data_IF_381951279177
#
_entry.id   IF_381951279177
#
_cell.length_a   1.000
_cell.length_b   1.000
_cell.length_c   1.000
_cell.angle_alpha   90.00
_cell.angle_beta   90.00
_cell.angle_gamma   90.00
#
_symmetry.space_group_name_H-M   'P 1'
#
loop_
_entity.id
_entity.type
_entity.pdbx_description
1 polymer ?
#
# COMPACT_ATOMS: atom_id res chain seq x y z
N UNK A 1 7.71 -23.65 69.69
CA UNK A 1 8.05 -24.09 67.96
C UNK A 1 8.71 -23.31 67.20
N UNK A 2 9.67 -23.97 66.41
CA UNK A 2 10.27 -23.54 65.11
C UNK A 2 10.43 -22.03 64.72
N UNK A 3 11.31 -21.27 64.12
CA UNK A 3 12.86 -21.76 64.25
C UNK A 3 13.78 -20.43 63.71
N UNK A 4 15.04 -19.92 63.82
CA UNK A 4 15.94 -19.30 63.42
C UNK A 4 15.98 -18.64 62.21
N UNK A 5 16.83 -17.69 61.68
CA UNK A 5 16.67 -16.52 62.12
C UNK A 5 17.27 -15.59 60.90
N UNK A 6 17.71 -14.28 61.08
CA UNK A 6 18.19 -13.40 60.19
C UNK A 6 19.59 -13.67 59.84
N UNK A 7 20.13 -13.39 58.42
CA UNK A 7 20.96 -13.42 58.13
C UNK A 7 21.41 -11.73 56.58
N UNK A 8 22.32 -11.60 57.07
CA UNK A 8 23.58 -10.68 56.05
C UNK A 8 25.10 -10.28 56.68
N UNK A 9 25.80 -10.17 55.78
CA UNK A 9 26.32 -10.49 54.65
C UNK A 9 27.49 -11.70 54.11
N UNK A 10 27.74 -12.48 53.22
CA UNK A 10 28.86 -12.83 53.06
C UNK A 10 29.21 -12.49 51.73
N UNK A 11 31.06 -11.90 51.49
CA UNK A 11 31.50 -11.66 50.19
C UNK A 11 31.60 -12.11 49.27
N UNK A 12 31.88 -11.45 47.70
CA UNK A 12 32.61 -11.95 46.66
C UNK A 12 31.99 -12.46 45.46
N UNK A 13 32.22 -11.31 44.50
CA UNK A 13 32.84 -11.88 43.30
C UNK A 13 33.97 -10.62 42.19
N UNK A 14 34.88 -10.86 42.11
CA UNK A 14 35.52 -10.15 41.28
C UNK A 14 34.67 -10.00 39.30
N UNK A 15 34.61 -9.04 38.95
CA UNK A 15 34.55 -8.82 37.52
C UNK A 15 35.07 -7.82 37.08
N UNK A 16 35.77 -8.22 35.57
CA UNK A 16 37.28 -7.71 35.13
C UNK A 16 36.44 -6.31 34.14
N UNK A 17 37.74 -5.47 33.93
CA UNK A 17 37.21 -4.23 33.34
C UNK A 17 37.42 -4.25 31.79
N UNK A 18 36.92 -3.76 31.21
CA UNK A 18 36.40 -2.91 29.73
C UNK A 18 37.07 -3.52 28.59
N UNK A 19 36.63 -2.94 27.17
CA UNK A 19 36.64 -2.05 26.99
C UNK A 19 34.94 -1.56 26.11
N UNK A 20 34.49 -0.44 26.47
CA UNK A 20 34.04 0.69 25.12
C UNK A 20 33.98 0.90 23.92
N UNK A 21 32.50 1.13 23.77
CA UNK A 21 31.53 1.78 22.49
C UNK A 21 32.40 2.67 21.79
N UNK A 22 33.20 2.45 20.74
CA UNK A 22 33.07 3.92 19.84
C UNK A 22 32.86 3.33 18.41
N UNK A 23 32.54 4.65 17.43
CA UNK A 23 32.30 4.69 16.51
C UNK A 23 30.60 4.97 16.24
N UNK A 24 29.26 5.52 16.03
CA UNK A 24 30.18 6.76 14.67
C UNK A 24 29.68 6.80 13.67
N UNK A 25 28.38 7.62 14.15
CA UNK A 25 27.24 8.28 13.05
C UNK A 25 27.82 9.22 12.57
N UNK A 26 28.26 9.22 11.18
CA UNK A 26 28.32 9.94 9.70
C UNK A 26 27.57 10.07 8.78
N UNK A 27 26.32 11.19 8.90
CA UNK A 27 25.67 11.50 7.69
C UNK A 27 26.45 11.92 6.34
N UNK A 28 26.57 11.72 5.43
CA UNK A 28 26.70 12.54 4.41
C UNK A 28 25.75 12.30 3.04
N UNK A 29 24.65 13.39 2.80
CA UNK A 29 23.89 13.50 1.56
C UNK A 29 24.62 14.78 0.52
N UNK A 30 24.54 15.09 -0.95
CA UNK A 30 25.51 15.69 -1.29
C UNK A 30 25.34 17.31 -1.88
N UNK A 31 26.73 18.22 -1.81
CA UNK A 31 26.80 19.43 -3.12
C UNK A 31 27.20 19.28 -4.23
N UNK A 32 26.48 19.32 -4.92
CA UNK A 32 27.04 20.37 -6.04
C UNK A 32 26.23 20.63 -7.51
N UNK A 33 26.09 21.63 -7.82
CA UNK A 33 25.44 22.93 -8.99
C UNK A 33 26.56 22.98 -9.59
N UNK A 34 26.58 23.17 -11.06
CA UNK A 34 27.34 24.37 -11.84
C UNK A 34 27.58 23.63 -13.08
N UNK A 35 26.74 24.42 -14.08
CA UNK A 35 26.58 25.24 -14.97
C UNK A 35 27.64 25.12 -15.92
N UNK A 36 26.94 25.14 -17.70
CA UNK A 36 27.92 25.33 -18.67
C UNK A 36 27.10 25.36 -20.11
N UNK A 37 26.89 26.61 -20.64
CA UNK A 37 25.57 27.22 -21.25
C UNK A 37 25.85 26.38 -22.36
N UNK A 38 25.59 26.20 -24.12
CA UNK A 38 25.34 27.49 -24.53
C UNK A 38 24.14 26.98 -26.14
N UNK A 39 23.66 27.47 -26.72
CA UNK A 39 23.13 27.83 -27.98
C UNK A 39 21.45 27.06 -28.57
N UNK A 40 20.77 28.22 -28.59
CA UNK A 40 19.56 28.18 -29.79
C UNK A 40 20.17 29.21 -30.88
N UNK A 41 19.57 29.27 -32.33
CA UNK A 41 18.05 28.92 -32.52
C UNK A 41 17.58 28.85 -33.70
N UNK A 42 16.38 28.90 -34.11
CA UNK A 42 15.72 29.01 -35.44
C UNK A 42 14.96 28.00 -36.30
N UNK A 43 13.80 27.71 -36.35
CA UNK A 43 13.05 27.57 -37.63
C UNK A 43 11.28 27.09 -37.32
N UNK A 44 11.02 27.99 -37.42
CA UNK A 44 8.91 28.64 -37.23
C UNK A 44 8.80 27.29 -38.96
N UNK A 45 6.86 27.78 -39.33
CA UNK A 45 6.53 27.44 -40.23
C UNK A 45 6.53 26.16 -40.33
N UNK A 46 4.97 25.50 -41.16
CA UNK A 46 3.72 26.15 -41.37
C UNK A 46 2.80 25.02 -41.40
N UNK A 47 1.22 25.70 -41.76
CA UNK A 47 0.32 25.25 -41.46
C UNK A 47 -0.13 24.29 -42.40
N UNK A 48 -1.72 23.32 -42.65
CA UNK A 48 -2.03 22.95 -43.29
C UNK A 48 -4.03 22.25 -43.04
N UNK A 49 -4.67 22.97 -42.83
CA UNK A 49 -6.21 23.16 -42.91
C UNK A 49 -6.70 22.35 -43.93
N UNK A 50 -7.79 21.18 -43.27
CA UNK A 50 -8.92 20.91 -44.60
C UNK A 50 -10.11 21.00 -43.89
N UNK A 51 -10.76 22.19 -44.65
CA UNK A 51 -12.34 22.26 -44.52
C UNK A 51 -13.27 20.89 -45.44
N UNK A 52 -13.90 20.76 -45.60
CA UNK A 52 -14.99 21.08 -44.96
C UNK A 52 -16.21 20.32 -45.33
N UNK A 53 -17.72 20.33 -44.61
CA UNK A 53 -19.01 19.99 -44.67
C UNK A 53 -19.79 18.67 -44.46
N UNK A 54 -20.70 18.96 -43.42
CA UNK A 54 -21.62 17.90 -43.32
C UNK A 54 -22.57 17.63 -44.74
N UNK A 55 -23.80 17.10 -43.98
CA UNK A 55 -25.05 16.69 -44.50
C UNK A 55 -26.09 16.68 -42.96
N UNK A 56 -27.02 17.02 -43.44
CA UNK A 56 -28.15 16.84 -42.20
C UNK A 56 -28.70 16.06 -41.81
N UNK A 57 -28.98 15.80 -40.41
CA UNK A 57 -30.44 15.06 -39.88
C UNK A 57 -30.76 14.17 -40.05
N UNK A 58 -31.46 13.17 -39.51
CA UNK A 58 -32.58 12.33 -38.66
C UNK A 58 -31.95 11.66 -37.67
N UNK A 59 -32.51 11.90 -36.40
CA UNK A 59 -32.64 10.91 -35.24
C UNK A 59 -31.59 10.14 -34.30
N UNK A 60 -31.50 10.60 -33.23
CA UNK A 60 -30.93 10.22 -32.07
C UNK A 60 -31.30 11.24 -30.90
N UNK A 61 -31.78 10.18 -29.79
CA UNK A 61 -32.02 10.34 -28.44
C UNK A 61 -31.50 11.26 -27.43
N UNK A 62 -32.16 12.22 -26.90
CA UNK A 62 -31.81 12.81 -26.15
C UNK A 62 -31.20 12.72 -24.80
N UNK A 63 -29.79 11.71 -24.80
CA UNK A 63 -28.56 11.85 -23.87
C UNK A 63 -27.91 12.72 -23.90
N UNK A 64 -28.13 14.03 -23.45
CA UNK A 64 -27.28 15.20 -23.35
C UNK A 64 -27.84 16.53 -22.59
N UNK A 65 -27.86 15.72 -21.59
CA UNK A 65 -27.65 16.94 -20.54
C UNK A 65 -27.47 17.23 -19.18
N UNK A 66 -26.12 16.98 -18.90
CA UNK A 66 -25.51 17.32 -17.93
C UNK A 66 -26.12 16.98 -16.42
N UNK A 67 -25.71 15.59 -15.82
CA UNK A 67 -25.94 15.17 -14.68
C UNK A 67 -24.48 15.31 -13.90
N UNK A 68 -23.97 16.42 -13.26
CA UNK A 68 -23.77 16.32 -12.22
C UNK A 68 -21.91 15.55 -11.58
N UNK A 69 -21.17 16.34 -12.51
CA UNK A 69 -20.11 16.48 -12.24
C UNK A 69 -19.67 17.44 -11.02
N UNK A 70 -20.11 17.07 -9.86
CA UNK A 70 -20.00 17.62 -8.32
C UNK A 70 -18.74 17.73 -7.46
N UNK A 71 -17.61 17.89 -7.69
CA UNK A 71 -16.37 18.17 -6.98
C UNK A 71 -15.95 17.19 -5.53
N UNK A 72 -15.09 16.54 -5.99
CA UNK A 72 -14.59 15.64 -5.33
C UNK A 72 -13.02 15.06 -5.36
N UNK A 73 -13.08 14.81 -6.61
CA UNK A 73 -12.30 13.77 -7.37
C UNK A 73 -10.94 14.29 -6.98
N UNK A 74 -10.69 15.59 -7.21
CA UNK A 74 -9.38 16.29 -7.63
C UNK A 74 -8.12 15.90 -6.55
N UNK A 75 -9.15 16.47 -5.23
CA UNK A 75 -8.34 16.50 -4.16
C UNK A 75 -7.81 15.46 -3.56
N UNK A 76 -8.97 14.08 -3.38
CA UNK A 76 -8.44 12.83 -3.02
C UNK A 76 -7.72 11.94 -3.99
N UNK A 77 -7.68 12.07 -5.09
CA UNK A 77 -6.44 11.87 -6.26
C UNK A 77 -5.32 12.36 -5.94
N UNK A 78 -5.00 14.05 -5.66
CA UNK A 78 -3.62 14.49 -5.31
C UNK A 78 -3.19 14.01 -3.99
N UNK A 79 -4.22 13.71 -2.91
CA UNK A 79 -3.90 13.48 -1.85
C UNK A 79 -3.36 11.68 -1.66
N UNK A 80 -3.62 11.23 -2.80
CA UNK A 80 -2.95 9.67 -2.83
C UNK A 80 -1.86 9.47 -3.48
N UNK A 81 -1.49 10.57 -4.08
CA UNK A 81 -0.41 10.84 -4.79
C UNK A 81 1.08 10.63 -3.67
N UNK A 82 0.39 11.42 -2.75
CA UNK A 82 2.01 11.68 -1.52
C UNK A 82 2.36 10.90 -0.16
N UNK A 83 1.89 9.72 -0.01
CA UNK A 83 2.44 8.72 1.00
C UNK A 83 2.95 7.61 0.44
N UNK A 84 2.39 6.36 -0.01
CA UNK A 84 2.75 5.33 -0.22
C UNK A 84 3.92 5.26 -1.77
N UNK A 85 4.96 5.11 -1.57
CA UNK A 85 5.86 5.32 -2.43
C UNK A 85 6.45 2.98 -2.19
N UNK A 86 7.35 3.34 -3.83
CA UNK A 86 8.15 1.91 -3.55
C UNK A 86 9.07 2.07 -2.20
N UNK A 87 9.46 3.16 -1.95
CA UNK A 87 10.30 3.06 -0.66
C UNK A 87 9.75 2.14 0.66
N UNK A 88 8.46 2.89 0.79
CA UNK A 88 8.17 2.72 2.16
C UNK A 88 6.79 1.52 1.98
N UNK A 89 6.40 1.17 0.56
CA UNK A 89 5.37 0.01 0.49
C UNK A 89 6.01 -1.59 0.23
N UNK A 90 7.60 -1.07 -0.79
CA UNK A 90 8.12 -2.07 -1.07
C UNK A 90 9.58 -2.28 -0.69
N UNK A 91 9.72 -1.28 0.00
CA UNK A 91 11.60 -1.35 0.38
C UNK A 91 12.33 -2.90 0.50
N UNK A 92 11.42 -3.74 0.91
CA UNK A 92 12.06 -4.78 0.74
C UNK A 92 11.94 -5.90 -0.57
N UNK A 93 11.71 -5.17 -1.08
CA UNK A 93 11.57 -5.78 -2.57
C UNK A 93 12.65 -4.54 -3.54
N UNK A 94 12.54 -3.59 -3.43
CA UNK A 94 13.75 -3.07 -4.34
C UNK A 94 14.91 -3.35 -4.29
N UNK A 95 15.52 -4.29 -3.57
CA UNK A 95 17.05 -4.48 -3.82
C UNK A 95 17.13 -5.66 -4.95
N UNK A 96 15.55 -6.50 -4.92
CA UNK A 96 16.10 -7.60 -5.91
C UNK A 96 15.22 -7.15 -7.38
N UNK A 97 15.00 -5.94 -7.65
CA UNK A 97 14.79 -5.18 -9.03
C UNK A 97 16.10 -4.78 -9.75
N UNK A 98 15.40 -5.33 -10.86
CA UNK A 98 16.72 -4.85 -12.23
C UNK A 98 15.90 -4.33 -13.27
N UNK A 99 16.29 -3.67 -14.05
CA UNK A 99 16.14 -3.32 -15.71
C UNK A 99 15.80 -3.88 -16.13
N UNK A 100 15.05 -4.46 -17.35
CA UNK A 100 14.47 -5.21 -17.86
C UNK A 100 13.71 -6.48 -17.15
N UNK A 101 12.94 -6.31 -15.89
CA UNK A 101 12.53 -7.52 -15.58
C UNK A 101 10.82 -6.85 -15.99
N UNK A 102 10.33 -8.58 -15.99
CA UNK A 102 8.26 -7.94 -15.75
C UNK A 102 8.09 -8.44 -14.46
N UNK A 103 7.54 -7.33 -14.23
CA UNK A 103 6.56 -7.16 -12.77
C UNK A 103 5.09 -7.25 -12.97
N UNK A 104 3.95 -8.11 -12.46
CA UNK A 104 2.78 -7.82 -12.16
C UNK A 104 2.69 -7.53 -10.98
N UNK A 105 2.20 -6.68 -10.51
CA UNK A 105 1.32 -6.12 -9.48
C UNK A 105 -0.10 -6.09 -9.26
N UNK A 106 -0.20 -7.54 -8.50
CA UNK A 106 -1.64 -8.03 -8.01
C UNK A 106 -2.52 -7.00 -6.82
N UNK A 107 -3.74 -6.62 -7.25
CA UNK A 107 -4.46 -5.44 -6.69
C UNK A 107 -4.00 -4.19 -6.61
N UNK A 108 -3.46 -3.35 -7.70
CA UNK A 108 -2.46 -2.54 -7.83
C UNK A 108 -3.40 -1.32 -7.23
N UNK A 109 -4.26 -1.11 -7.26
CA UNK A 109 -5.41 -0.01 -6.81
C UNK A 109 -4.77 0.99 -7.61
N UNK A 110 -4.66 2.16 -7.19
CA UNK A 110 -4.59 3.77 -8.12
C UNK A 110 -2.83 3.53 -8.77
N UNK A 111 -2.69 2.58 -8.41
CA UNK A 111 -1.19 2.49 -8.82
C UNK A 111 -0.03 3.32 -8.45
N UNK A 112 -0.52 4.05 -6.92
CA UNK A 112 0.60 5.35 -6.73
C UNK A 112 2.13 4.54 -6.45
N UNK A 113 2.22 2.94 -6.23
CA UNK A 113 3.26 2.25 -5.65
C UNK A 113 3.70 1.51 -7.08
N UNK A 114 2.62 1.26 -7.78
CA UNK A 114 2.84 0.27 -9.01
C UNK A 114 4.31 1.18 -10.28
N UNK A 115 3.66 2.49 -10.44
CA UNK A 115 4.08 3.73 -11.40
C UNK A 115 5.74 3.55 -10.77
N UNK A 116 6.11 4.22 -9.30
CA UNK A 116 7.36 4.22 -9.03
C UNK A 116 8.02 2.64 -9.41
N UNK A 117 7.31 1.62 -8.92
CA UNK A 117 7.87 -0.16 -9.36
C UNK A 117 8.66 0.33 -10.61
N UNK A 118 7.18 0.65 -11.60
CA UNK A 118 7.66 0.90 -13.06
C UNK A 118 9.12 1.36 -13.18
N UNK A 119 9.44 2.21 -12.44
CA UNK A 119 10.84 3.19 -12.98
C UNK A 119 11.83 2.62 -12.35
N UNK A 120 11.70 1.21 -11.54
CA UNK A 120 12.62 0.53 -10.77
C UNK A 120 13.04 -0.39 -12.08
N UNK A 121 12.17 -0.60 -12.61
CA UNK A 121 12.50 -2.36 -13.98
C UNK A 121 13.02 -1.15 -15.25
N UNK A 122 12.62 -0.25 -15.37
CA UNK A 122 13.59 0.87 -16.35
C UNK A 122 12.07 0.17 -18.37
N UNK A 123 13.44 -0.09 -18.71
CA UNK A 123 13.36 -0.77 -19.93
C UNK A 123 12.62 -2.21 -20.31
N UNK A 124 12.02 -3.00 -18.91
CA UNK A 124 11.39 -4.03 -18.81
C UNK A 124 9.69 -3.60 -18.50
N UNK A 125 8.85 -4.49 -17.97
CA UNK A 125 7.64 -4.13 -18.44
C UNK A 125 6.81 -4.18 -16.80
N UNK A 126 5.67 -3.34 -16.57
CA UNK A 126 4.94 -3.64 -15.37
C UNK A 126 3.59 -3.83 -15.86
N UNK A 127 3.39 -4.65 -15.10
CA UNK A 127 1.44 -4.85 -15.40
C UNK A 127 0.67 -4.86 -13.88
N UNK A 128 -0.04 -4.15 -14.15
CA UNK A 128 -0.98 -3.74 -13.15
C UNK A 128 -2.59 -4.02 -13.15
N UNK A 129 -2.93 -5.31 -12.17
CA UNK A 129 -4.57 -5.91 -12.43
C UNK A 129 -4.86 -5.52 -10.61
N UNK A 130 -6.34 -5.25 -11.13
CA UNK A 130 -7.40 -4.03 -9.58
C UNK A 130 -8.99 -5.56 -10.50
N UNK A 131 -9.69 -5.95 -9.30
CA UNK A 131 -10.89 -6.21 -9.64
C UNK A 131 -12.31 -4.91 -9.66
N UNK A 132 -11.66 -3.89 -9.70
CA UNK A 132 -12.35 -2.56 -9.84
C UNK A 132 -11.36 -1.24 -11.24
N UNK A 133 -12.57 -1.86 -12.30
CA UNK A 133 -12.11 -0.79 -13.36
C UNK A 133 -12.41 0.07 -13.18
N UNK A 134 -12.86 1.17 -12.77
CA UNK A 134 -13.18 2.14 -11.92
C UNK A 134 -11.96 2.90 -11.07
N UNK A 135 -11.20 1.84 -10.71
CA UNK A 135 -9.81 2.26 -9.60
C UNK A 135 -8.80 2.21 -10.51
N UNK A 136 -9.01 1.35 -12.04
CA UNK A 136 -8.04 1.23 -12.98
C UNK A 136 -7.86 3.00 -13.96
N UNK A 137 -8.93 3.23 -13.79
CA UNK A 137 -9.00 4.45 -14.69
C UNK A 137 -8.27 5.46 -13.92
N UNK A 138 -7.93 5.40 -12.69
CA UNK A 138 -7.18 6.18 -11.82
C UNK A 138 -5.90 5.87 -11.89
N UNK A 139 -5.50 4.84 -11.97
CA UNK A 139 -4.50 3.92 -12.15
C UNK A 139 -3.55 4.60 -13.68
N UNK A 140 -4.09 4.46 -14.55
CA UNK A 140 -3.69 5.21 -16.06
C UNK A 140 -3.84 6.37 -15.94
N UNK A 141 -4.87 7.42 -15.50
CA UNK A 141 -4.17 8.77 -15.19
C UNK A 141 -3.09 9.14 -15.17
N UNK A 142 -2.86 8.31 -13.57
CA UNK A 142 -1.69 8.38 -13.17
C UNK A 142 -0.65 8.69 -13.20
N UNK A 143 -0.41 6.93 -14.46
CA UNK A 143 0.87 6.59 -15.45
C UNK A 143 1.18 7.65 -16.08
N UNK A 144 -0.03 7.65 -16.75
CA UNK A 144 -0.03 9.28 -17.89
C UNK A 144 0.00 10.51 -17.62
N UNK A 145 0.00 10.68 -16.47
CA UNK A 145 0.19 12.38 -15.33
C UNK A 145 2.13 12.07 -15.60
N UNK A 146 2.76 11.17 -15.02
CA UNK A 146 3.88 10.54 -14.88
C UNK A 146 4.46 10.39 -16.17
N UNK A 147 4.29 10.36 -17.44
CA UNK A 147 4.65 9.71 -18.70
C UNK A 147 5.67 8.35 -18.20
N UNK A 148 4.91 7.57 -17.49
CA UNK A 148 4.98 6.29 -17.68
C UNK A 148 4.72 5.21 -18.70
N UNK A 149 5.82 5.12 -19.32
CA UNK A 149 5.37 3.90 -20.87
C UNK A 149 5.57 2.71 -20.76
N UNK A 150 6.36 2.32 -19.37
CA UNK A 150 6.54 0.91 -19.73
C UNK A 150 5.72 -0.28 -18.80
N UNK A 151 4.13 0.48 -18.87
CA UNK A 151 3.51 -0.27 -17.58
C UNK A 151 1.79 -0.02 -17.71
N UNK A 152 1.20 -1.20 -17.73
CA UNK A 152 0.04 -1.56 -18.50
C UNK A 152 -0.87 -1.77 -17.48
N UNK A 153 -2.35 -1.31 -17.56
CA UNK A 153 -3.51 -2.09 -16.23
C UNK A 153 -4.45 -3.09 -17.14
N UNK A 154 -5.26 -4.15 -16.56
CA UNK A 154 -5.93 -4.85 -16.88
C UNK A 154 -7.05 -4.81 -15.61
N UNK A 155 -8.28 -4.96 -16.09
CA UNK A 155 -9.24 -6.12 -15.15
C UNK A 155 -9.81 -7.29 -15.03
N UNK A 156 -8.48 -7.98 -13.59
CA UNK A 156 -8.73 -9.30 -13.11
C UNK A 156 -8.92 -10.14 -12.14
N UNK A 157 -9.10 -11.17 -11.46
CA UNK A 157 -9.29 -11.35 -10.33
C UNK A 157 -8.10 -12.17 -10.01
N UNK A 158 -7.92 -12.06 -9.26
CA UNK A 158 -6.48 -12.61 -7.88
C UNK A 158 -6.29 -13.94 -7.81
N UNK A 159 -7.26 -14.27 -7.99
CA UNK A 159 -7.82 -15.90 -8.17
C UNK A 159 -7.81 -16.36 -9.20
N UNK A 160 -7.89 -15.82 -9.96
CA UNK A 160 -7.60 -16.25 -11.48
C UNK A 160 -6.81 -15.43 -12.92
N UNK A 161 -5.77 -15.24 -12.88
CA UNK A 161 -4.86 -14.40 -13.61
C UNK A 161 -4.71 -14.51 -14.74
N UNK A 162 -5.10 -13.70 -15.47
CA UNK A 162 -5.26 -13.98 -16.78
C UNK A 162 -4.03 -14.10 -17.91
N UNK A 163 -2.94 -14.62 -17.44
CA UNK A 163 -1.43 -14.69 -17.74
C UNK A 163 -1.20 -16.05 -17.74
N UNK A 164 -0.31 -16.90 -18.85
CA UNK A 164 0.17 -18.27 -19.21
C UNK A 164 1.31 -18.20 -17.53
N UNK A 165 1.37 -19.47 -16.94
CA UNK A 165 2.13 -20.19 -16.46
C UNK A 165 3.56 -19.48 -16.31
N UNK A 166 4.58 -19.31 -15.46
CA UNK A 166 6.01 -18.63 -15.52
C UNK A 166 6.35 -17.45 -16.22
N UNK A 167 4.93 -16.47 -16.24
CA UNK A 167 5.47 -15.31 -16.80
C UNK A 167 6.56 -14.10 -16.74
N UNK A 168 5.78 -13.82 -15.55
CA UNK A 168 6.23 -12.56 -14.54
C UNK A 168 7.82 -13.24 -13.92
N UNK A 169 8.98 -12.47 -14.04
CA UNK A 169 10.20 -12.31 -12.84
C UNK A 169 9.59 -11.74 -11.58
N UNK A 170 8.64 -11.07 -11.27
CA UNK A 170 8.09 -10.61 -10.42
C UNK A 170 6.96 -10.71 -9.78
N UNK A 171 5.98 -10.83 -9.15
CA UNK A 171 4.59 -10.67 -8.75
C UNK A 171 4.68 -9.70 -7.50
N UNK A 172 4.25 -8.77 -7.29
CA UNK A 172 3.72 -8.10 -5.87
C UNK A 172 2.50 -7.98 -5.76
N UNK A 173 2.55 -7.80 -4.09
CA UNK A 173 0.91 -7.48 -4.23
C UNK A 173 0.82 -6.61 -2.53
N UNK A 174 0.68 -5.85 -2.13
CA UNK A 174 0.20 -4.49 -0.77
C UNK A 174 -0.95 -4.19 -0.72
N UNK A 175 -1.35 -4.67 0.88
CA UNK A 175 -2.32 -4.45 1.36
C UNK A 175 -3.95 -5.61 0.54
N UNK A 176 -3.76 -6.07 0.30
CA UNK A 176 -4.64 -7.39 -1.04
C UNK A 176 -5.32 -8.61 0.08
N UNK A 177 -4.17 -9.46 0.85
CA UNK A 177 -4.44 -10.67 0.96
C UNK A 177 -5.33 -10.53 2.19
N UNK A 178 -5.28 -9.61 2.95
CA UNK A 178 -6.18 -9.23 4.20
C UNK A 178 -7.36 -9.11 3.43
N UNK A 179 -7.90 -8.93 2.36
CA UNK A 179 -9.17 -8.78 2.10
C UNK A 179 -10.14 -9.77 1.02
N UNK A 180 -8.76 -10.69 1.06
CA UNK A 180 -9.32 -11.93 0.51
C UNK A 180 -9.54 -12.78 1.21
N UNK A 181 -10.98 -13.65 0.56
CA UNK A 181 -11.38 -14.82 1.26
C UNK A 181 -10.61 -16.23 1.21
N UNK A 182 -9.59 -16.33 0.06
CA UNK A 182 -8.77 -17.19 0.16
C UNK A 182 -7.42 -16.95 -0.13
N UNK A 183 -6.98 -16.32 0.56
CA UNK A 183 -5.48 -15.82 0.74
C UNK A 183 -4.21 -16.83 0.13
N UNK A 184 -4.44 -17.95 0.32
CA UNK A 184 -3.49 -18.82 -0.29
C UNK A 184 -4.08 -19.26 -1.47
N UNK A 185 -4.94 -19.43 -1.93
CA UNK A 185 -5.57 -19.59 -3.40
C UNK A 185 -4.89 -18.76 -4.13
N UNK A 186 -5.20 -17.16 -4.14
CA UNK A 186 -4.36 -16.26 -4.50
C UNK A 186 -3.03 -16.51 -4.67
N UNK A 187 -2.49 -16.68 -3.45
CA UNK A 187 -0.95 -16.89 -3.39
C UNK A 187 -0.53 -18.22 -4.26
N UNK A 188 -1.34 -19.26 -4.73
CA UNK A 188 -0.95 -20.27 -5.48
C UNK A 188 -0.79 -19.51 -6.86
N UNK A 189 -1.93 -18.84 -7.32
CA UNK A 189 -1.89 -18.06 -8.75
C UNK A 189 -1.15 -17.69 -8.81
N UNK A 190 -0.40 -16.30 -7.57
CA UNK A 190 0.50 -14.96 -8.21
C UNK A 190 1.93 -16.05 -8.48
N UNK A 191 1.73 -17.66 -7.55
CA UNK A 191 3.13 -18.27 -8.11
C UNK A 191 3.45 -19.07 -9.62
N UNK A 192 1.59 -18.96 -9.70
CA UNK A 192 1.78 -20.02 -11.29
C UNK A 192 2.37 -18.65 -12.11
N UNK A 193 2.07 -17.78 -12.57
CA UNK A 193 2.04 -16.64 -12.91
C UNK A 193 3.95 -16.26 -12.85
N UNK A 194 4.49 -16.51 -12.17
CA UNK A 194 5.89 -16.41 -11.82
C UNK A 194 6.82 -17.52 -12.21
N UNK A 195 7.56 -16.88 -13.11
CA UNK A 195 8.78 -17.76 -13.86
C UNK A 195 9.03 -18.35 -12.61
N UNK A 196 9.77 -19.82 -12.72
CA UNK A 196 10.84 -20.43 -12.20
C UNK A 196 12.15 -20.08 -11.73
N UNK A 197 11.85 -19.65 -10.17
CA UNK A 197 13.45 -18.80 -9.50
C UNK A 197 12.74 -17.66 -10.03
N UNK A 198 11.76 -16.88 -9.88
CA UNK A 198 11.22 -15.48 -9.58
C UNK A 198 10.92 -15.40 -8.37
N UNK A 199 10.31 -14.12 -8.05
CA UNK A 199 9.88 -13.66 -6.29
C UNK A 199 8.26 -13.19 -6.76
N UNK A 200 7.66 -13.44 -6.04
CA UNK A 200 6.99 -13.60 -5.24
C UNK A 200 6.54 -12.35 -3.82
N UNK A 201 6.31 -11.34 -3.76
CA UNK A 201 6.58 -10.56 -2.66
C UNK A 201 5.36 -9.96 -2.42
N UNK A 202 4.90 -10.20 -1.07
CA UNK A 202 3.70 -9.70 -0.21
C UNK A 202 4.04 -8.87 0.77
N UNK A 203 3.63 -7.88 1.12
CA UNK A 203 3.06 -7.09 2.39
C UNK A 203 1.32 -6.65 2.60
N UNK A 204 1.43 -6.85 3.81
CA UNK A 204 -0.09 -6.89 4.55
C UNK A 204 0.35 -6.33 5.76
N UNK A 205 -1.05 -5.27 6.21
CA UNK A 205 -1.04 -4.45 7.62
C UNK A 205 -1.26 -6.01 8.67
N UNK A 206 -1.26 -5.38 9.80
CA UNK A 206 -1.28 -6.42 11.12
C UNK A 206 -1.78 -5.07 12.01
N UNK A 207 -3.54 -5.17 12.26
CA UNK A 207 -4.57 -4.54 12.92
C UNK A 207 -4.16 -4.30 14.08
N UNK A 208 -4.28 -5.50 14.77
CA UNK A 208 -4.14 -5.85 16.20
C UNK A 208 -2.72 -4.84 16.40
N UNK A 209 -1.51 -5.22 15.63
CA UNK A 209 -0.83 -4.49 16.48
C UNK A 209 -0.77 -2.81 15.99
N UNK A 210 -1.58 -2.16 15.19
CA UNK A 210 -1.72 -1.50 15.74
C UNK A 210 -1.63 -0.18 16.83
N UNK A 211 -0.87 0.57 16.45
CA UNK A 211 -0.61 1.33 18.38
C UNK A 211 -0.60 2.83 17.99
N UNK A 212 -1.06 3.61 19.09
CA UNK A 212 -1.62 5.05 19.26
C UNK A 212 -1.05 6.00 20.63
N UNK A 213 -0.61 6.55 19.94
CA UNK A 213 -0.92 7.99 21.42
C UNK A 213 -1.24 9.41 20.73
N UNK A 214 -1.76 9.82 21.36
CA UNK A 214 -2.10 9.70 22.96
C UNK A 214 -3.83 8.58 22.83
N UNK A 215 -4.05 8.04 24.19
CA UNK A 215 -4.96 6.48 23.74
C UNK A 215 -5.73 7.60 23.70
N UNK A 216 -6.66 6.63 22.87
CA UNK A 216 -8.37 7.33 21.80
C UNK A 216 -9.36 6.14 22.18
N UNK A 217 -10.12 6.19 22.80
CA UNK A 217 -11.24 5.34 23.20
C UNK A 217 -11.85 5.03 21.89
N UNK A 218 -11.93 6.30 20.83
CA UNK A 218 -12.46 6.11 19.64
C UNK A 218 -11.93 5.61 18.34
N UNK A 219 -10.48 5.29 18.84
CA UNK A 219 -9.32 4.76 17.34
C UNK A 219 -9.74 2.91 18.47
N UNK A 220 -9.56 2.80 19.52
CA UNK A 220 -9.50 1.50 20.39
C UNK A 220 -11.42 0.88 19.31
N UNK A 221 -12.50 1.47 19.85
CA UNK A 221 -13.80 0.80 19.12
C UNK A 221 -13.82 0.74 17.61
N UNK A 222 -13.18 2.05 16.96
CA UNK A 222 -12.76 2.06 15.53
C UNK A 222 -12.24 0.26 15.32
N UNK A 223 -10.90 0.52 15.98
CA UNK A 223 -9.82 -1.29 16.10
C UNK A 223 -10.99 -2.32 15.83
N UNK A 224 -11.70 -2.12 17.21
CA UNK A 224 -12.77 -3.51 17.14
C UNK A 224 -13.72 -3.65 16.22
N UNK A 225 -14.51 -2.88 15.66
CA UNK A 225 -15.38 -2.92 14.75
C UNK A 225 -15.09 -3.15 13.40
N UNK A 226 -13.47 -2.90 12.72
CA UNK A 226 -12.64 -3.42 12.07
C UNK A 226 -12.90 -4.97 12.06
N UNK A 227 -12.23 -5.61 13.40
CA UNK A 227 -12.01 -6.96 12.89
C UNK A 227 -13.39 -7.56 12.85
N UNK A 228 -14.74 -7.52 13.61
CA UNK A 228 -16.15 -7.69 13.72
C UNK A 228 -16.32 -7.52 12.12
N UNK A 229 -16.68 -6.84 11.92
CA UNK A 229 -16.25 -6.67 10.13
C UNK A 229 -15.52 -7.41 9.17
N UNK A 230 -14.30 -7.61 9.44
CA UNK A 230 -13.42 -8.33 8.46
C UNK A 230 -13.88 -9.87 8.80
N UNK A 231 -13.89 -10.16 10.10
CA UNK A 231 -14.54 -11.52 10.30
C UNK A 231 -15.74 -11.82 9.84
N UNK A 232 -16.71 -10.71 9.99
CA UNK A 232 -18.54 -11.19 9.12
C UNK A 232 -18.04 -11.31 7.69
N UNK A 233 -17.13 -11.19 6.97
CA UNK A 233 -17.10 -11.46 5.31
C UNK A 233 -15.80 -12.42 5.29
N UNK A 234 -15.44 -12.97 6.19
CA UNK A 234 -14.32 -13.93 6.19
C UNK A 234 -12.83 -13.53 5.36
N UNK A 235 -12.91 -12.16 5.93
CA UNK A 235 -11.24 -11.71 5.47
C UNK A 235 -10.63 -11.47 6.68
N UNK A 236 -9.43 -11.23 6.55
CA UNK A 236 -8.04 -11.35 7.93
C UNK A 236 -8.13 -9.67 7.96
N UNK A 237 -7.97 -8.99 9.30
CA UNK A 237 -7.46 -7.65 9.44
C UNK A 237 -6.24 -8.13 9.85
N UNK A 238 -5.35 -8.91 10.40
CA UNK A 238 -4.41 -9.55 10.60
C UNK A 238 -3.23 -10.42 9.74
N UNK A 239 -3.69 -9.66 8.83
CA UNK A 239 -2.67 -10.23 7.68
C UNK A 239 -1.22 -10.46 7.37
N UNK A 240 -1.09 -9.56 7.72
CA UNK A 240 0.47 -9.28 8.13
C UNK A 240 1.22 -10.41 8.95
N UNK A 241 0.79 -10.55 9.95
CA UNK A 241 1.67 -11.88 10.99
C UNK A 241 1.06 -13.38 10.16
N UNK A 242 0.71 -13.36 9.31
CA UNK A 242 -0.50 -14.87 8.71
C UNK A 242 0.68 -15.18 7.51
N UNK A 243 1.50 -14.20 6.75
CA UNK A 243 1.98 -13.93 5.61
C UNK A 243 2.94 -15.15 5.41
N UNK A 244 3.47 -15.78 6.32
CA UNK A 244 4.50 -16.65 6.54
C UNK A 244 4.05 -17.75 6.09
N UNK A 245 2.82 -18.35 6.83
CA UNK A 245 2.26 -19.15 6.85
C UNK A 245 1.00 -19.55 5.26
N UNK A 246 0.89 -18.57 5.24
CA UNK A 246 0.07 -18.25 3.96
C UNK A 246 0.64 -18.76 2.74
N UNK A 247 2.24 -18.35 2.28
CA UNK A 247 3.07 -18.54 1.97
C UNK A 247 3.33 -20.14 1.82
N UNK A 248 3.66 -20.60 2.86
CA UNK A 248 4.20 -22.39 3.11
C UNK A 248 2.88 -22.65 2.28
N UNK A 249 1.47 -22.58 3.15
CA UNK A 249 0.69 -23.08 2.83
C UNK A 249 0.10 -23.44 1.28
N UNK A 250 0.63 -22.29 0.49
CA UNK A 250 0.52 -21.79 -1.13
C UNK A 250 1.59 -22.97 -1.72
N UNK A 251 2.62 -23.53 -0.87
CA UNK A 251 3.24 -24.28 -1.58
C UNK A 251 4.30 -23.87 -2.17
N UNK A 252 4.86 -22.88 -1.64
CA UNK A 252 6.13 -21.96 -1.53
C UNK A 252 7.41 -23.34 -0.97
N UNK A 253 8.78 -23.15 -1.36
CA UNK A 253 9.79 -23.85 -1.14
C UNK A 253 10.27 -23.39 0.37
N UNK A 254 10.15 -23.85 1.47
CA UNK A 254 10.94 -23.01 2.79
C UNK A 254 12.33 -22.58 2.97
N UNK A 255 12.75 -23.03 2.07
CA UNK A 255 14.37 -22.42 1.84
C UNK A 255 14.21 -20.80 0.91
N UNK A 256 13.12 -21.10 0.37
CA UNK A 256 13.10 -19.88 -0.68
C UNK A 256 12.18 -19.00 0.01
N UNK A 257 11.40 -18.82 0.87
CA UNK A 257 10.98 -17.79 2.10
C UNK A 257 11.55 -17.29 2.87
N UNK A 258 11.35 -16.05 3.08
CA UNK A 258 12.05 -14.61 3.84
C UNK A 258 11.36 -13.93 3.87
N UNK A 259 10.77 -14.10 5.19
CA UNK A 259 9.95 -13.41 6.05
C UNK A 259 10.26 -12.03 6.48
N UNK A 260 10.00 -10.82 6.39
CA UNK A 260 10.47 -9.33 7.35
C UNK A 260 8.94 -9.03 7.73
N UNK A 261 9.55 -7.50 8.19
CA UNK A 261 8.42 -6.62 8.64
C UNK A 261 8.89 -5.32 8.67
N UNK A 262 8.30 -4.17 8.59
CA UNK A 262 8.02 -3.25 8.68
C UNK A 262 7.20 -1.86 9.41
N UNK A 263 7.88 -0.80 9.77
CA UNK A 263 6.12 -0.09 10.34
C UNK A 263 5.91 1.35 9.49
N UNK A 264 5.08 1.54 9.35
CA UNK A 264 4.35 3.07 9.33
C UNK A 264 4.51 3.92 10.36
N UNK A 265 4.62 5.31 9.85
CA UNK A 265 4.52 6.09 11.35
C UNK A 265 3.78 7.03 10.96
N UNK A 266 2.68 7.50 11.52
CA UNK A 266 2.16 8.77 11.23
C UNK A 266 2.43 9.67 12.56
N UNK A 267 2.81 10.88 12.33
CA UNK A 267 3.58 11.53 13.34
C UNK A 267 3.51 13.29 13.25
N UNK A 268 4.22 13.40 12.21
CA UNK A 268 4.01 15.23 11.74
C UNK A 268 2.45 15.30 11.55
N UNK A 269 1.65 16.53 11.97
CA UNK A 269 0.84 16.61 11.26
C UNK A 269 0.58 16.87 10.23
N UNK A 270 1.27 16.78 9.17
CA UNK A 270 0.63 16.65 8.06
C UNK A 270 0.50 15.04 7.86
N UNK A 271 0.70 14.60 8.67
CA UNK A 271 0.83 12.65 8.57
C UNK A 271 -0.36 12.43 8.63
N UNK A 272 -0.80 12.93 10.37
CA UNK A 272 -1.64 12.69 11.29
C UNK A 272 -3.19 13.39 10.41
N UNK A 273 -2.50 14.59 10.07
CA UNK A 273 -4.06 15.20 8.74
C UNK A 273 -4.64 13.89 7.85
N UNK A 274 -3.51 13.68 7.37
CA UNK A 274 -3.94 12.51 6.15
C UNK A 274 -4.50 11.10 6.65
N UNK A 275 -3.73 10.77 7.80
CA UNK A 275 -3.85 9.58 8.09
C UNK A 275 -5.61 9.06 8.62
N UNK A 276 -5.53 10.37 9.78
CA UNK A 276 -6.85 10.54 10.29
C UNK A 276 -7.99 11.13 9.19
N UNK A 277 -7.56 12.15 8.32
CA UNK A 277 -8.54 11.99 7.12
C UNK A 277 -9.14 11.21 6.63
N UNK A 278 -8.28 10.06 6.31
CA UNK A 278 -8.09 9.14 5.40
C UNK A 278 -9.25 8.32 6.24
N UNK A 279 -9.16 7.92 7.08
CA UNK A 279 -9.57 7.15 8.00
C UNK A 279 -10.98 7.38 8.68
N UNK A 280 -11.53 8.86 8.88
CA UNK A 280 -12.61 9.32 9.21
C UNK A 280 -13.70 9.53 8.05
N UNK A 281 -12.93 9.10 6.96
CA UNK A 281 -13.53 9.03 5.54
C UNK A 281 -14.10 7.84 5.35
N UNK A 282 -12.96 6.75 5.15
CA UNK A 282 -13.49 5.86 5.39
C UNK A 282 -14.43 4.83 6.32
N UNK A 283 -14.91 5.33 7.73
CA UNK A 283 -15.77 5.26 8.31
C UNK A 283 -17.44 5.14 8.40
N UNK A 284 -17.59 6.44 7.07
CA UNK A 284 -18.79 7.10 6.12
C UNK A 284 -19.11 6.88 5.42
N UNK A 285 -17.27 6.87 4.54
CA UNK A 285 -17.84 6.56 2.89
C UNK A 285 -17.26 5.42 1.86
N UNK A 286 -16.91 4.24 3.26
CA UNK A 286 -16.47 2.83 2.00
C UNK A 286 -17.15 1.39 2.08
N UNK A 287 -16.48 0.46 1.61
CA UNK A 287 -17.22 -0.51 1.78
C UNK A 287 -16.94 -0.85 3.38
N UNK A 288 -15.99 -0.59 3.94
CA UNK A 288 -15.75 -0.68 5.20
C UNK A 288 -17.51 -0.42 5.95
N UNK A 289 -18.18 0.86 5.55
CA UNK A 289 -19.13 1.90 6.23
C UNK A 289 -20.32 0.74 5.75
N UNK A 290 -20.55 0.31 4.25
CA UNK A 290 -21.56 -0.46 3.81
C UNK A 290 -21.38 -1.78 4.79
N UNK A 291 -20.45 -2.66 5.16
CA UNK A 291 -20.08 -3.62 5.50
C UNK A 291 -20.31 -3.85 7.00
N UNK A 292 -20.36 -2.63 7.58
CA UNK A 292 -20.28 -2.62 8.95
C UNK A 292 -22.58 -2.16 9.37
N UNK A 293 -22.57 -1.35 8.61
CA UNK A 293 -24.25 -1.93 7.88
C UNK A 293 -24.82 -2.85 7.80
N UNK A 294 -24.98 -3.32 6.89
CA UNK A 294 -25.08 -4.67 6.26
C UNK A 294 -25.00 -5.80 7.37
N UNK A 295 -24.02 -6.25 8.02
CA UNK A 295 -23.83 -6.98 9.37
C UNK A 295 -24.93 -6.69 10.91
N UNK A 296 -25.23 -5.54 10.67
CA UNK A 296 -25.57 -4.84 12.14
C UNK A 296 -25.21 -4.50 13.12
N UNK A 297 -23.60 -4.46 12.50
CA UNK A 297 -22.34 -4.05 13.61
C UNK A 297 -21.94 -2.69 14.05
N UNK A 298 -22.87 -1.82 13.06
CA UNK A 298 -22.82 -0.10 13.07
C UNK A 298 -24.02 0.89 12.41
N UNK A 299 -24.37 1.31 13.08
CA UNK A 299 -25.21 2.48 12.34
C UNK A 299 -24.43 3.63 11.99
N UNK A 300 -25.28 4.49 11.30
CA UNK A 300 -24.47 6.16 10.64
C UNK A 300 -24.31 6.23 11.56
N UNK A 301 -25.27 6.89 12.96
CA UNK A 301 -24.52 7.21 13.71
C UNK A 301 -23.56 7.29 14.55
N UNK A 302 -23.19 5.64 14.61
CA UNK A 302 -22.21 5.39 15.46
C UNK A 302 -20.86 5.15 14.18
N UNK A 303 -20.73 5.09 13.04
CA UNK A 303 -19.96 5.67 12.15
C UNK A 303 -19.30 7.22 12.01
N UNK A 304 -20.12 7.90 12.03
CA UNK A 304 -20.24 9.28 12.16
C UNK A 304 -19.56 9.46 13.54
N UNK A 305 -19.77 9.08 14.70
CA UNK A 305 -18.54 9.25 15.50
C UNK A 305 -17.31 8.90 15.68
N UNK A 306 -16.94 7.77 14.89
CA UNK A 306 -15.88 7.22 14.74
C UNK A 306 -14.92 7.88 13.89
N UNK A 307 -15.96 8.49 12.58
CA UNK A 307 -14.98 9.55 11.93
C UNK A 307 -14.76 11.24 12.95
N UNK A 308 -15.23 11.15 13.82
CA UNK A 308 -15.05 12.16 14.52
C UNK A 308 -13.98 12.47 15.29
N UNK A 309 -13.59 10.43 15.68
CA UNK A 309 -12.62 10.56 17.07
C UNK A 309 -11.87 10.30 16.30
N UNK A 310 -11.63 9.88 14.19
CA UNK A 310 -10.26 10.07 14.07
C UNK A 310 -9.75 11.29 13.87
N UNK A 311 -10.69 12.54 13.14
CA UNK A 311 -10.39 14.05 13.43
C UNK A 311 -10.31 14.56 14.53
N UNK A 312 -10.37 14.29 15.71
CA UNK A 312 -10.30 14.23 17.02
C UNK A 312 -8.48 13.87 16.97
N UNK A 313 -8.41 12.64 16.93
CA UNK A 313 -7.14 12.19 17.19
C UNK A 313 -6.00 12.78 16.51
N UNK A 314 -6.34 12.84 14.75
CA UNK A 314 -5.03 13.80 14.16
C UNK A 314 -4.86 15.33 14.41
N UNK A 315 -5.40 15.94 15.13
CA UNK A 315 -5.41 17.55 15.94
C UNK A 315 -4.55 17.59 17.02
N UNK A 316 -4.74 15.98 17.74
CA UNK A 316 -3.20 15.65 19.00
C UNK A 316 -1.74 16.44 18.59
N UNK A 317 -1.50 16.74 19.80
CA UNK A 317 -0.19 17.53 18.84
C UNK A 317 0.74 16.56 19.20
N UNK A 318 0.76 15.74 20.47
CA UNK A 318 1.63 14.59 20.32
C UNK A 318 0.61 13.39 19.93
N UNK A 319 0.06 13.76 18.52
CA UNK A 319 -0.32 11.97 18.28
C UNK A 319 0.80 11.58 17.33
N UNK A 320 0.74 9.98 17.94
CA UNK A 320 1.16 9.29 17.08
C UNK A 320 1.02 8.26 16.68
N UNK A 321 1.14 7.31 15.44
CA UNK A 321 0.42 6.47 15.48
C UNK A 321 1.24 5.52 13.97
N UNK A 322 1.70 4.01 14.45
CA UNK A 322 2.42 3.46 14.17
C UNK A 322 1.37 1.76 13.33
N UNK A 323 2.06 1.48 12.25
CA UNK A 323 1.22 0.53 11.76
C UNK A 323 2.05 -0.53 11.58
N UNK A 324 2.22 -1.25 12.04
CA UNK A 324 2.94 -2.97 11.98
C UNK A 324 2.56 -3.40 10.64
N UNK A 325 3.71 -4.08 9.26
CA UNK A 325 3.20 -4.83 8.39
C UNK A 325 4.18 -5.66 8.26
N UNK A 326 3.60 -6.76 8.20
CA UNK A 326 3.98 -8.03 8.04
C UNK A 326 4.38 -8.22 6.23
N UNK A 327 5.72 -9.04 6.01
CA UNK A 327 6.26 -8.91 4.54
C UNK A 327 6.60 -10.49 4.34
N UNK A 328 6.78 -10.60 2.98
CA UNK A 328 7.65 -11.85 2.40
C UNK A 328 8.14 -11.43 0.86
N UNK A 329 9.26 -12.21 1.19
CA UNK A 329 9.54 -12.78 -0.12
C UNK A 329 9.92 -14.45 -0.21
N UNK A 330 9.29 -14.40 -1.62
CA UNK A 330 9.53 -15.89 -1.78
C UNK A 330 9.93 -16.62 -3.14
N UNK A 331 10.69 -17.57 -3.36
CA UNK A 331 10.96 -17.70 -4.82
C UNK A 331 10.27 -18.85 -4.98
N UNK A 332 9.67 -18.50 -6.84
CA UNK A 332 8.28 -19.73 -7.05
C UNK A 332 9.22 -20.76 -7.37
#
# INVERSE_FOLDING_TARGET
>A
MRSHPAATPGTSRAGTARPECENGVENAAPAAYGAGMTHTPHGADEAAEHHADAPTGAGSDPAQESESYTHGHHESVLRSHRWRTAENSAGFLLPHLRPGMSLLDVGCGPATVTVDLADRVGDGRVVGVDASEAVLDSARELAAQRGTANISFQHANAYELPFADGTFDVVYAHQLLQHLSDPIGALREMRRVTKPGGLVAVRDADYAAMTWYPESPGLTEWNTLYHEVTHAYGYEADAGRRLFSWVQDAGFPLDGIEPSASTWCYATPADRTWWGGLWAERCVASNFAVQAKESALADDVALEQLAQDWLRWAEEPAGWFAVLNGEVLARA
#
